data_IF_565844294324
#
_entry.id   IF_565844294324
#
_cell.length_a   1.000
_cell.length_b   1.000
_cell.length_c   1.000
_cell.angle_alpha   90.00
_cell.angle_beta   90.00
_cell.angle_gamma   90.00
#
_symmetry.space_group_name_H-M   'P 1'
#
loop_
_entity.id
_entity.type
_entity.pdbx_description
1 polymer ?
#
# COMPACT_ATOMS: atom_id res chain seq x y z
N UNK A 1 7.31 23.60 -20.85
CA UNK A 1 7.66 22.33 -19.31
C UNK A 1 6.89 22.10 -18.44
N UNK A 2 6.01 21.52 -18.27
CA UNK A 2 5.20 20.96 -17.05
C UNK A 2 5.84 21.74 -15.94
N UNK A 3 4.73 22.41 -15.10
CA UNK A 3 5.21 23.22 -13.84
C UNK A 3 5.37 21.43 -13.10
N UNK A 4 5.89 21.42 -12.45
CA UNK A 4 6.81 20.18 -11.78
C UNK A 4 6.01 20.89 -10.00
N UNK A 5 4.95 20.28 -9.67
CA UNK A 5 3.93 21.02 -8.66
C UNK A 5 4.86 20.43 -6.98
N UNK A 6 4.87 21.17 -6.13
CA UNK A 6 5.54 20.68 -5.25
C UNK A 6 4.38 20.43 -4.03
N UNK A 7 5.11 19.05 -3.85
CA UNK A 7 4.18 18.13 -2.81
C UNK A 7 3.74 19.02 -1.23
N UNK A 8 2.52 19.36 -1.14
CA UNK A 8 2.43 20.15 -0.15
C UNK A 8 2.23 19.09 1.35
N UNK A 9 2.76 19.72 2.33
CA UNK A 9 3.54 19.53 3.47
C UNK A 9 2.79 19.77 4.66
N UNK A 10 1.78 19.20 5.86
CA UNK A 10 0.79 19.55 6.69
C UNK A 10 1.59 19.69 8.21
N UNK A 11 2.61 18.96 8.13
CA UNK A 11 3.28 18.78 9.45
C UNK A 11 2.87 17.27 9.79
N UNK A 12 2.55 16.19 9.46
CA UNK A 12 2.08 15.14 9.41
C UNK A 12 3.76 14.21 9.38
N UNK A 13 3.90 14.00 10.26
CA UNK A 13 5.43 13.09 10.28
C UNK A 13 5.56 11.94 9.55
N UNK A 14 4.23 11.01 9.41
CA UNK A 14 4.36 10.07 8.24
C UNK A 14 4.76 10.30 7.01
N UNK A 15 4.32 11.74 6.08
CA UNK A 15 4.77 12.37 5.52
C UNK A 15 6.27 13.08 4.75
N UNK A 16 6.33 13.65 6.28
CA UNK A 16 7.86 13.91 6.23
C UNK A 16 9.18 13.48 5.08
N UNK A 17 9.09 12.24 5.36
CA UNK A 17 10.38 11.67 3.78
C UNK A 17 9.83 11.66 2.94
N UNK A 18 8.42 11.28 2.37
CA UNK A 18 7.97 12.14 1.29
C UNK A 18 7.85 13.10 0.55
N UNK A 19 7.93 14.44 1.45
CA UNK A 19 7.93 15.72 0.93
C UNK A 19 9.46 16.05 0.95
N UNK A 20 10.21 15.77 2.05
CA UNK A 20 11.81 16.06 2.01
C UNK A 20 12.30 15.32 0.88
N UNK A 21 12.46 14.37 0.46
CA UNK A 21 12.97 13.20 -0.60
C UNK A 21 12.86 14.22 -2.10
N UNK A 22 11.29 14.98 -2.12
CA UNK A 22 11.24 16.21 -3.35
C UNK A 22 11.88 17.45 -3.08
N UNK A 23 11.13 18.19 -1.47
CA UNK A 23 12.10 19.46 -1.63
C UNK A 23 13.39 19.69 -1.44
N UNK A 24 14.30 18.32 -0.90
CA UNK A 24 15.61 18.13 -0.90
C UNK A 24 16.48 18.83 -2.35
N UNK A 25 15.75 18.73 -3.51
CA UNK A 25 16.27 18.83 -4.95
C UNK A 25 16.37 20.78 -4.62
N UNK A 26 15.64 21.19 -3.81
CA UNK A 26 15.30 22.75 -4.38
C UNK A 26 16.54 23.01 -3.29
N UNK A 27 16.30 22.69 -2.07
CA UNK A 27 17.12 22.71 -0.95
C UNK A 27 18.61 22.70 -1.14
N UNK A 28 19.30 21.63 -2.07
CA UNK A 28 20.47 21.80 -2.06
C UNK A 28 20.77 22.18 -3.25
N UNK A 29 20.42 22.30 -4.28
CA UNK A 29 20.69 23.18 -5.48
C UNK A 29 20.94 25.16 -5.34
N UNK A 30 22.36 24.82 -5.49
CA UNK A 30 23.20 25.99 -5.28
C UNK A 30 22.72 27.09 -6.64
N UNK A 31 22.14 26.81 -7.68
CA UNK A 31 21.48 27.82 -8.42
C UNK A 31 20.62 28.76 -8.06
N UNK A 32 19.72 28.16 -7.07
CA UNK A 32 18.37 28.70 -6.57
C UNK A 32 18.57 29.78 -5.48
N UNK A 33 18.23 30.88 -5.19
CA UNK A 33 18.73 31.79 -4.39
C UNK A 33 17.75 31.78 -3.09
N UNK A 34 18.36 31.89 -1.76
CA UNK A 34 17.58 31.70 -0.61
C UNK A 34 16.04 32.34 -0.58
N UNK A 35 15.63 33.38 -1.05
CA UNK A 35 14.55 34.18 -1.47
C UNK A 35 13.58 33.22 -1.83
N UNK A 36 13.92 32.91 -3.49
CA UNK A 36 13.52 31.81 -3.91
C UNK A 36 13.25 30.63 -3.43
N UNK A 37 14.18 29.79 -2.82
CA UNK A 37 13.95 28.32 -2.16
C UNK A 37 12.82 28.84 -0.34
N UNK A 38 12.65 29.93 -0.48
CA UNK A 38 11.60 30.36 0.57
C UNK A 38 10.23 30.51 0.36
N UNK A 39 10.45 31.34 -1.10
CA UNK A 39 9.24 31.10 -1.46
C UNK A 39 8.55 29.64 -2.00
N UNK A 40 9.09 28.88 -2.42
CA UNK A 40 9.36 27.81 -2.72
C UNK A 40 8.74 26.86 -1.56
N UNK A 41 8.99 27.27 -0.29
CA UNK A 41 9.02 26.49 0.67
C UNK A 41 7.51 27.13 1.62
N UNK A 42 7.20 28.49 1.38
CA UNK A 42 5.50 28.60 1.30
C UNK A 42 4.92 28.42 0.78
N UNK A 43 5.39 27.79 -0.42
CA UNK A 43 4.26 27.49 -1.73
C UNK A 43 4.47 25.39 -1.26
N UNK A 44 5.53 24.76 -0.52
CA UNK A 44 5.00 23.54 -0.61
C UNK A 44 4.67 23.32 1.11
N UNK A 45 4.45 24.17 1.86
CA UNK A 45 3.49 24.17 3.18
C UNK A 45 2.06 24.02 2.69
N UNK A 46 1.30 23.59 3.69
CA UNK A 46 -0.21 23.65 3.54
C UNK A 46 -0.55 24.93 4.52
N UNK A 47 -1.26 25.59 4.07
CA UNK A 47 -1.38 26.87 5.25
C UNK A 47 -1.95 26.19 6.19
N UNK A 48 -2.27 27.33 7.63
CA UNK A 48 -2.93 27.33 8.56
C UNK A 48 -1.93 25.66 9.37
N UNK A 49 -1.21 25.15 8.88
CA UNK A 49 -0.60 23.25 9.06
C UNK A 49 0.04 24.04 10.07
N UNK A 50 0.37 22.91 10.81
CA UNK A 50 1.67 22.58 11.77
C UNK A 50 3.14 23.01 11.30
N UNK A 51 3.27 22.71 9.77
CA UNK A 51 4.43 22.97 8.93
C UNK A 51 4.33 24.72 8.65
N UNK A 52 2.98 25.30 8.21
CA UNK A 52 3.52 26.28 7.86
C UNK A 52 3.23 27.41 9.50
N UNK A 53 2.67 27.07 10.11
CA UNK A 53 3.29 28.00 11.58
C UNK A 53 4.76 28.04 12.00
N UNK A 54 5.74 27.20 11.25
CA UNK A 54 7.12 27.10 11.74
C UNK A 54 7.65 27.97 10.38
N UNK A 55 7.20 27.76 9.05
CA UNK A 55 7.98 28.63 7.90
C UNK A 55 7.20 29.97 8.14
N UNK A 56 6.18 30.48 8.37
CA UNK A 56 5.36 31.49 8.52
C UNK A 56 6.27 32.36 9.73
N UNK A 57 6.45 31.48 10.76
CA UNK A 57 7.55 32.25 11.90
C UNK A 57 8.80 33.33 11.66
N UNK A 58 8.88 32.87 10.76
CA UNK A 58 10.04 33.39 9.64
C UNK A 58 9.66 34.68 9.09
N UNK A 59 10.20 36.07 9.49
CA UNK A 59 10.08 37.27 8.59
C UNK A 59 10.37 36.94 7.19
N UNK A 60 10.03 37.43 6.19
CA UNK A 60 10.32 36.93 4.82
C UNK A 60 11.69 37.61 4.05
N UNK A 61 12.31 37.45 4.59
CA UNK A 61 14.00 38.55 4.24
C UNK A 61 14.57 37.34 3.35
N UNK A 62 15.93 37.43 2.72
CA UNK A 62 17.18 36.89 2.63
C UNK A 62 17.47 35.79 3.23
N UNK A 63 18.24 36.51 4.61
CA UNK A 63 18.69 36.12 5.41
C UNK A 63 18.02 34.92 6.82
N UNK A 64 16.78 34.35 6.32
CA UNK A 64 15.69 33.66 7.07
C UNK A 64 15.56 32.24 6.67
N UNK A 65 15.74 32.15 5.45
CA UNK A 65 15.42 30.70 4.67
C UNK A 65 16.23 29.08 5.15
N UNK A 66 17.68 30.02 5.65
CA UNK A 66 18.55 28.42 6.31
C UNK A 66 17.73 28.33 7.46
N UNK A 67 17.25 28.86 8.48
CA UNK A 67 16.75 29.33 9.91
C UNK A 67 15.52 28.02 9.55
N UNK A 68 14.49 28.68 8.79
CA UNK A 68 13.31 28.38 8.59
C UNK A 68 13.24 26.72 8.04
N UNK A 69 14.13 26.65 7.06
CA UNK A 69 14.39 25.00 6.73
C UNK A 69 15.13 24.38 7.66
N UNK A 70 16.26 24.68 8.62
CA UNK A 70 16.49 24.46 9.72
C UNK A 70 15.47 23.57 11.03
N UNK A 71 14.65 24.97 11.31
CA UNK A 71 13.44 24.50 12.39
C UNK A 71 12.36 23.12 11.82
N UNK A 72 12.06 23.49 10.49
CA UNK A 72 11.57 22.51 9.40
C UNK A 72 12.03 21.13 9.89
N UNK A 73 13.71 20.83 9.17
CA UNK A 73 13.93 19.61 9.80
C UNK A 73 14.16 19.05 11.35
N UNK A 74 14.03 19.98 12.33
CA UNK A 74 14.32 20.09 13.44
C UNK A 74 13.01 19.26 13.83
N UNK A 75 11.74 20.02 13.70
CA UNK A 75 10.66 19.55 14.23
C UNK A 75 10.21 18.20 14.04
N UNK A 76 10.37 18.06 12.89
CA UNK A 76 9.50 16.83 11.55
C UNK A 76 10.60 16.00 11.28
N UNK A 77 11.58 16.34 10.92
CA UNK A 77 12.18 15.53 10.34
C UNK A 77 13.44 14.51 11.36
N UNK A 78 13.21 14.59 12.41
CA UNK A 78 13.38 13.29 13.47
C UNK A 78 13.27 12.26 13.15
N UNK A 79 14.56 11.80 12.74
CA UNK A 79 14.71 10.31 12.73
C UNK A 79 14.44 9.40 14.17
N UNK A 80 14.40 9.74 15.09
CA UNK A 80 14.29 8.95 16.26
C UNK A 80 12.74 9.17 16.61
N UNK A 81 12.07 9.99 16.16
CA UNK A 81 10.97 9.86 16.05
C UNK A 81 10.15 9.25 15.06
N UNK A 82 10.51 9.68 13.72
CA UNK A 82 10.56 8.29 12.34
C UNK A 82 10.64 7.12 12.69
N UNK A 83 11.58 6.95 12.86
CA UNK A 83 11.55 5.20 13.39
C UNK A 83 11.08 4.48 14.38
N UNK A 84 10.45 5.91 15.41
CA UNK A 84 9.41 5.30 16.69
C UNK A 84 8.50 5.11 15.93
N UNK A 85 7.74 5.81 15.20
CA UNK A 85 6.48 5.99 14.15
C UNK A 85 5.95 4.48 13.72
N UNK A 86 7.33 4.33 12.16
CA UNK A 86 7.39 3.50 11.51
C UNK A 86 7.47 1.67 12.27
N UNK A 87 8.65 1.51 13.39
CA UNK A 87 8.15 0.82 14.35
C UNK A 87 6.97 0.54 15.01
N UNK A 88 6.17 1.26 15.50
CA UNK A 88 4.62 1.04 16.23
C UNK A 88 3.81 1.04 15.24
N UNK A 89 3.84 1.46 13.56
CA UNK A 89 2.95 1.40 12.63
C UNK A 89 2.98 -0.33 12.22
N UNK A 90 4.21 -0.51 12.72
CA UNK A 90 4.60 -2.36 12.07
C UNK A 90 3.94 -2.96 13.27
N UNK A 91 4.46 -2.93 14.55
CA UNK A 91 3.43 -3.19 15.82
C UNK A 91 2.22 -3.30 15.55
N UNK A 92 1.26 -2.46 15.39
CA UNK A 92 0.03 -1.97 15.74
C UNK A 92 -0.63 -3.04 14.26
N UNK A 93 0.36 -3.43 13.15
CA UNK A 93 -0.44 -4.35 12.32
C UNK A 93 -0.22 -5.78 12.54
N UNK A 94 0.47 -6.02 12.87
CA UNK A 94 0.93 -7.34 13.49
C UNK A 94 -0.35 -7.61 14.59
N UNK A 95 -0.61 -6.63 15.99
CA UNK A 95 -1.58 -7.11 16.99
C UNK A 95 -3.25 -6.65 15.81
N UNK A 96 -3.09 -6.15 15.00
CA UNK A 96 -4.65 -6.26 13.92
C UNK A 96 -4.95 -7.70 13.14
N UNK A 97 -3.75 -8.50 12.78
CA UNK A 97 -4.03 -9.55 11.98
C UNK A 97 -3.38 -10.74 13.68
N UNK A 98 -3.44 -10.73 14.33
CA UNK A 98 -3.56 -11.38 15.23
C UNK A 98 -4.77 -11.46 16.16
N UNK A 99 -5.31 -10.71 16.05
CA UNK A 99 -6.94 -10.73 16.39
C UNK A 99 -7.68 -10.53 15.19
N UNK A 100 -7.28 -10.05 14.39
CA UNK A 100 -8.76 -10.74 13.13
C UNK A 100 -8.66 -12.28 12.49
N UNK A 101 -7.74 -13.45 13.65
CA UNK A 101 -7.80 -14.85 12.97
C UNK A 101 -7.03 -15.21 11.94
N UNK A 102 -6.32 -14.28 11.40
CA UNK A 102 -5.57 -14.55 9.81
C UNK A 102 -5.99 -14.74 9.25
N UNK A 103 -7.33 -15.02 8.92
CA UNK A 103 -8.35 -15.95 7.61
C UNK A 103 -8.79 -14.97 6.43
N UNK A 104 -8.65 -13.87 6.53
CA UNK A 104 -9.29 -12.80 5.60
C UNK A 104 -8.39 -11.81 5.13
N UNK A 105 -7.00 -11.78 5.21
CA UNK A 105 -6.34 -11.04 5.22
C UNK A 105 -6.19 -10.74 3.61
N UNK A 106 -5.99 -9.73 2.78
CA UNK A 106 -5.79 -9.24 1.71
C UNK A 106 -4.08 -9.55 1.71
N UNK A 107 -3.16 -11.02 1.25
CA UNK A 107 -1.57 -10.64 1.00
C UNK A 107 -0.92 -9.94 0.03
N UNK A 108 -1.50 -9.46 -0.72
CA UNK A 108 -0.96 -8.28 -1.71
C UNK A 108 -1.00 -6.76 -0.92
N UNK A 109 -2.19 -5.83 -0.14
CA UNK A 109 -2.50 -5.11 0.13
C UNK A 109 -1.52 -4.81 1.64
N UNK A 110 -1.83 -5.92 2.20
CA UNK A 110 -0.42 -6.34 3.74
C UNK A 110 0.95 -6.43 3.41
N UNK A 111 1.13 -7.13 2.07
CA UNK A 111 2.67 -7.13 1.70
C UNK A 111 3.17 -5.44 1.08
N UNK A 112 2.13 -4.59 -0.02
CA UNK A 112 2.46 -3.12 0.40
C UNK A 112 2.26 -2.73 1.03
N UNK A 113 1.81 -3.20 2.01
CA UNK A 113 1.93 -2.02 3.49
C UNK A 113 3.00 -2.49 4.37
N UNK A 114 3.89 -3.36 4.38
CA UNK A 114 4.83 -4.01 4.98
C UNK A 114 6.47 -3.25 4.63
N UNK A 115 5.88 -3.65 3.05
CA UNK A 115 7.53 -3.37 2.37
C UNK A 115 7.39 -1.38 2.37
N UNK A 116 6.48 -0.76 2.20
CA UNK A 116 6.44 0.54 2.47
C UNK A 116 7.00 0.86 3.55
N UNK A 117 7.01 0.63 4.74
CA UNK A 117 7.41 0.75 6.44
C UNK A 117 8.67 0.62 6.35
N UNK A 118 9.42 -0.74 6.26
CA UNK A 118 10.49 -1.26 6.07
C UNK A 118 11.74 -0.50 5.09
N UNK A 119 11.05 -0.17 3.82
CA UNK A 119 11.80 0.95 3.14
C UNK A 119 12.24 1.81 3.74
N UNK A 120 10.99 3.08 4.43
CA UNK A 120 11.10 4.14 4.97
C UNK A 120 12.02 4.34 6.56
N UNK A 121 11.87 2.87 6.84
CA UNK A 121 12.99 2.22 8.07
C UNK A 121 14.70 2.18 7.27
N UNK A 122 14.76 1.64 6.48
CA UNK A 122 15.82 1.39 5.68
C UNK A 122 16.31 3.11 5.16
N UNK A 123 15.77 3.80 4.72
CA UNK A 123 15.81 5.46 4.49
C UNK A 123 16.03 6.33 5.66
N UNK A 124 15.53 5.45 6.99
CA UNK A 124 16.02 5.96 8.04
C UNK A 124 17.79 5.07 8.62
N UNK A 125 18.34 4.67 7.81
CA UNK A 125 19.34 3.99 8.54
C UNK A 125 19.00 2.72 9.21
N UNK A 126 18.01 2.21 9.24
CA UNK A 126 17.51 0.80 9.37
C UNK A 126 17.59 0.02 8.44
N UNK A 127 18.89 -0.65 8.29
CA UNK A 127 19.41 -1.43 7.19
C UNK A 127 19.01 -2.96 7.91
N UNK A 128 18.42 -4.01 6.65
CA UNK A 128 18.29 -5.31 7.61
C UNK A 128 19.63 -6.16 8.38
N UNK A 129 20.41 -5.51 7.62
CA UNK A 129 22.47 -5.83 8.33
C UNK A 129 22.09 -5.41 9.83
N UNK A 130 21.67 -3.78 10.44
CA UNK A 130 21.45 -3.68 11.71
C UNK A 130 19.99 -4.14 12.30
N UNK A 131 19.07 -5.06 11.72
CA UNK A 131 18.31 -4.66 12.30
C UNK A 131 17.04 -5.91 11.71
N UNK A 132 17.44 -6.93 10.74
CA UNK A 132 17.20 -7.72 10.53
C UNK A 132 16.50 -8.76 11.32
N UNK A 133 17.08 -9.77 12.64
CA UNK A 133 17.30 -10.29 13.22
C UNK A 133 15.34 -9.95 13.95
N UNK A 134 15.68 -8.31 14.48
CA UNK A 134 14.29 -7.96 15.09
C UNK A 134 13.42 -7.63 14.02
N UNK A 135 13.21 -7.26 12.98
CA UNK A 135 12.77 -7.18 12.20
C UNK A 135 11.55 -8.44 11.21
N UNK A 136 12.67 -9.91 10.98
CA UNK A 136 11.73 -10.84 10.59
C UNK A 136 10.89 -11.44 11.59
N UNK A 137 10.95 -11.54 12.94
CA UNK A 137 10.02 -11.78 13.36
C UNK A 137 8.88 -10.96 13.89
N UNK A 138 9.04 -9.80 13.48
CA UNK A 138 7.59 -9.10 13.59
C UNK A 138 7.04 -9.21 12.23
N UNK A 139 7.47 -9.30 10.66
CA UNK A 139 7.07 -9.42 9.52
C UNK A 139 6.41 -11.10 9.84
N UNK A 140 6.91 -12.20 9.95
CA UNK A 140 6.51 -13.57 10.52
C UNK A 140 4.99 -12.94 10.94
N UNK A 141 5.08 -12.84 12.29
CA UNK A 141 3.86 -12.57 13.15
C UNK A 141 2.76 -11.54 12.46
N UNK A 142 2.82 -10.73 11.29
CA UNK A 142 1.49 -10.16 10.34
C UNK A 142 1.33 -11.54 9.67
N UNK A 143 1.76 -12.17 9.33
CA UNK A 143 1.31 -13.02 8.04
C UNK A 143 0.44 -13.86 8.34
N UNK A 144 -0.76 -14.56 7.52
CA UNK A 144 -1.54 -15.29 7.68
C UNK A 144 -1.04 -16.70 7.74
N UNK A 145 -1.41 -17.98 8.32
CA UNK A 145 -0.85 -19.31 8.73
C UNK A 145 -0.53 -20.02 7.92
N UNK A 146 -1.76 -20.23 6.24
CA UNK A 146 -0.95 -20.78 5.27
C UNK A 146 0.09 -19.99 4.95
N UNK A 147 0.20 -18.90 4.33
CA UNK A 147 1.34 -18.08 4.20
C UNK A 147 2.64 -18.51 5.17
N UNK A 148 2.88 -18.69 6.32
CA UNK A 148 3.76 -18.94 7.34
C UNK A 148 4.03 -20.62 7.64
N UNK A 149 3.16 -21.28 7.14
CA UNK A 149 3.40 -22.60 6.89
C UNK A 149 3.83 -23.08 5.53
N UNK A 150 3.67 -22.41 4.50
CA UNK A 150 3.96 -22.48 3.03
C UNK A 150 5.58 -21.73 3.23
N UNK A 151 6.43 -20.72 3.64
CA UNK A 151 7.61 -19.89 3.99
C UNK A 151 8.30 -20.91 5.04
N UNK A 152 7.91 -22.09 5.78
CA UNK A 152 8.50 -23.39 6.24
C UNK A 152 8.22 -24.25 5.54
N UNK A 153 7.67 -24.26 4.75
CA UNK A 153 7.99 -25.47 3.57
C UNK A 153 9.00 -25.13 2.36
N UNK A 154 8.94 -23.85 1.80
CA UNK A 154 10.02 -23.49 1.02
C UNK A 154 11.31 -23.47 1.25
N UNK A 155 11.52 -23.19 2.47
CA UNK A 155 13.06 -23.58 3.20
C UNK A 155 13.18 -24.63 3.19
N UNK A 156 12.72 -25.75 3.26
CA UNK A 156 13.23 -27.24 3.05
C UNK A 156 13.17 -27.36 1.87
N UNK A 157 13.31 -27.21 0.94
CA UNK A 157 13.71 -27.49 -0.60
C UNK A 157 14.48 -26.85 -1.51
N UNK A 158 15.45 -26.03 -0.12
CA UNK A 158 16.94 -25.52 -0.77
C UNK A 158 18.35 -26.47 -0.80
N UNK A 159 18.42 -27.07 -2.07
CA UNK A 159 19.68 -27.51 -2.40
C UNK A 159 20.87 -27.14 -2.06
N UNK A 160 21.06 -26.11 -1.78
CA UNK A 160 22.38 -25.88 -1.88
C UNK A 160 23.05 -26.00 -0.22
N UNK A 161 24.29 -25.95 -0.04
CA UNK A 161 25.05 -25.98 0.93
C UNK A 161 25.13 -24.32 1.95
N UNK A 162 24.56 -23.32 1.05
CA UNK A 162 24.07 -22.71 2.19
C UNK A 162 22.99 -22.26 2.95
N UNK A 163 23.57 -22.96 3.44
CA UNK A 163 22.77 -23.08 5.31
C UNK A 163 22.39 -21.83 5.48
N UNK A 164 21.27 -21.62 6.39
CA UNK A 164 20.94 -20.72 7.16
C UNK A 164 21.22 -19.42 7.24
N UNK A 165 20.92 -18.36 6.27
CA UNK A 165 19.59 -17.79 6.70
C UNK A 165 18.54 -17.57 6.34
N UNK A 166 17.88 -16.83 7.53
CA UNK A 166 16.30 -16.26 7.85
C UNK A 166 16.47 -14.73 7.51
N UNK A 167 16.50 -14.23 6.53
CA UNK A 167 17.21 -12.62 5.86
C UNK A 167 15.28 -12.13 5.76
N UNK A 168 15.12 -10.99 6.29
CA UNK A 168 14.50 -10.15 5.99
C UNK A 168 13.65 -10.18 4.51
N UNK A 169 14.63 -10.16 3.92
CA UNK A 169 14.86 -10.15 2.55
C UNK A 169 14.79 -11.23 1.93
N UNK A 170 14.93 -12.33 2.34
CA UNK A 170 14.34 -13.64 1.55
C UNK A 170 12.98 -13.84 2.12
N UNK A 171 12.55 -13.58 3.21
CA UNK A 171 11.15 -13.17 3.78
C UNK A 171 10.18 -12.53 2.69
N UNK A 172 10.82 -11.18 2.60
CA UNK A 172 9.97 -10.33 1.61
C UNK A 172 10.17 -10.51 -0.17
N UNK A 173 10.89 -11.45 -0.64
CA UNK A 173 10.75 -12.10 -1.56
C UNK A 173 10.18 -13.61 -1.58
N UNK A 174 10.07 -14.12 -0.84
CA UNK A 174 9.44 -15.12 -1.13
C UNK A 174 7.62 -14.48 -0.81
N UNK A 175 6.98 -13.52 0.43
CA UNK A 175 6.40 -12.94 -0.17
C UNK A 175 5.75 -11.78 -1.26
N UNK A 176 6.69 -11.40 -1.92
CA UNK A 176 6.64 -11.38 -3.80
C UNK A 176 5.97 -12.21 -4.25
N UNK A 177 6.43 -12.81 -4.56
CA UNK A 177 6.58 -14.24 -5.34
C UNK A 177 5.14 -15.31 -4.37
N UNK A 178 4.67 -15.03 -3.59
CA UNK A 178 2.99 -15.32 -3.02
C UNK A 178 2.48 -14.76 -3.32
N UNK A 179 2.35 -13.60 -3.38
CA UNK A 179 1.58 -12.23 -3.95
C UNK A 179 1.54 -12.22 -5.42
N UNK A 180 2.39 -12.52 -6.25
CA UNK A 180 2.29 -12.95 -7.72
C UNK A 180 1.81 -14.19 -8.14
N UNK A 181 1.85 -15.52 -7.02
CA UNK A 181 1.16 -16.38 -7.27
C UNK A 181 -0.41 -16.40 -7.14
N UNK A 182 -0.66 -15.36 -6.23
CA UNK A 182 -2.19 -15.36 -5.81
C UNK A 182 -2.97 -14.67 -7.36
N UNK A 183 -2.37 -13.85 -7.87
CA UNK A 183 -2.37 -12.96 -9.08
C UNK A 183 -2.95 -14.12 -9.87
N UNK A 184 -1.73 -14.70 -10.19
CA UNK A 184 -1.67 -16.11 -11.52
C UNK A 184 -3.43 -16.76 -11.04
N UNK A 185 -3.45 -17.63 -9.46
CA UNK A 185 -4.38 -18.28 -9.20
C UNK A 185 -5.60 -17.71 -9.39
N UNK A 186 -5.67 -16.27 -9.04
CA UNK A 186 -7.25 -15.88 -9.63
C UNK A 186 -7.10 -15.50 -11.13
N UNK A 187 -6.35 -15.28 -11.69
CA UNK A 187 -6.49 -15.46 -13.32
C UNK A 187 -6.93 -16.79 -13.85
N UNK A 188 -6.49 -17.50 -13.33
CA UNK A 188 -7.30 -19.28 -14.03
C UNK A 188 -8.04 -19.58 -13.30
N UNK A 189 -8.10 -19.08 -12.21
CA UNK A 189 -9.53 -18.80 -11.84
C UNK A 189 -10.81 -18.38 -12.32
N UNK A 190 -10.64 -17.09 -12.64
CA UNK A 190 -11.60 -16.57 -13.21
C UNK A 190 -11.96 -16.06 -14.77
N UNK A 191 -10.68 -16.35 -15.49
CA UNK A 191 -10.01 -15.99 -17.38
C UNK A 191 -11.16 -16.91 -17.59
N UNK A 192 -11.78 -18.01 -17.38
CA UNK A 192 -13.04 -18.50 -18.13
C UNK A 192 -14.64 -18.24 -17.61
N UNK A 193 -14.41 -17.57 -16.39
CA UNK A 193 -15.93 -17.43 -16.19
C UNK A 193 -16.75 -16.30 -16.98
N UNK A 194 -16.18 -15.32 -17.62
CA UNK A 194 -16.31 -14.16 -18.34
C UNK A 194 -17.29 -14.55 -19.09
N UNK A 195 -17.09 -15.97 -20.05
CA UNK A 195 -17.66 -16.10 -21.10
C UNK A 195 -19.30 -17.06 -21.07
N UNK A 196 -19.84 -17.21 -19.90
CA UNK A 196 -21.02 -18.06 -19.39
C UNK A 196 -22.02 -16.92 -19.30
N UNK A 197 -21.79 -15.64 -19.11
CA UNK A 197 -22.62 -14.52 -19.07
C UNK A 197 -23.23 -14.10 -20.22
N UNK A 198 -22.42 -14.38 -21.38
CA UNK A 198 -22.87 -14.17 -22.88
C UNK A 198 -23.95 -14.85 -23.46
N UNK A 199 -23.50 -16.02 -23.13
CA UNK A 199 -24.29 -17.00 -23.51
C UNK A 199 -25.46 -17.79 -22.97
N UNK A 200 -26.08 -17.49 -21.57
CA UNK A 200 -26.97 -17.44 -21.27
C UNK A 200 -28.07 -16.58 -21.85
N UNK A 201 -28.25 -15.41 -22.23
CA UNK A 201 -28.64 -14.26 -22.76
C UNK A 201 -29.42 -14.71 -24.22
N UNK A 202 -28.72 -15.64 -25.03
CA UNK A 202 -29.26 -16.01 -26.01
C UNK A 202 -30.14 -16.97 -26.17
N UNK A 203 -30.15 -18.08 -25.50
CA UNK A 203 -31.13 -19.08 -25.40
C UNK A 203 -31.98 -18.72 -24.44
N UNK A 204 -32.06 -17.72 -23.69
CA UNK A 204 -33.72 -17.53 -23.06
C UNK A 204 -34.51 -16.50 -24.24
N UNK A 205 -33.77 -15.72 -25.48
CA UNK A 205 -34.43 -15.18 -26.30
C UNK A 205 -35.17 -15.65 -27.86
N UNK A 206 -34.80 -17.34 -27.89
CA UNK A 206 -35.27 -18.01 -29.31
C UNK A 206 -36.52 -18.44 -28.15
N UNK A 207 -36.83 -18.74 -26.76
CA UNK A 207 -38.31 -19.00 -26.69
C UNK A 207 -39.71 -18.16 -26.48
N UNK A 208 -39.14 -16.81 -26.52
CA UNK A 208 -40.00 -16.05 -26.47
C UNK A 208 -40.93 -15.71 -27.84
N UNK A 209 -40.23 -16.04 -28.64
CA UNK A 209 -40.68 -15.94 -30.06
C UNK A 209 -41.84 -16.84 -30.62
N UNK A 210 -42.20 -18.28 -30.03
CA UNK A 210 -42.85 -19.00 -30.21
C UNK A 210 -44.17 -19.28 -29.55
N UNK A 211 -44.33 -18.50 -28.40
CA UNK A 211 -45.80 -18.36 -27.53
C UNK A 211 -46.84 -17.68 -28.52
N UNK A 212 -46.83 -16.79 -29.39
CA UNK A 212 -48.03 -15.83 -29.97
C UNK A 212 -48.67 -16.62 -31.07
N UNK A 213 -49.01 -17.59 -30.96
CA UNK A 213 -49.46 -18.19 -31.84
C UNK A 213 -50.83 -19.69 -31.09
N UNK A 214 -51.27 -19.22 -30.03
CA UNK A 214 -52.79 -19.86 -29.72
C UNK A 214 -53.69 -19.26 -28.80
N UNK A 215 -54.36 -18.58 -29.64
CA UNK A 215 -55.56 -18.10 -29.36
C UNK A 215 -57.11 -18.69 -28.67
N UNK A 216 -57.16 -18.57 -27.39
CA UNK A 216 -57.91 -19.70 -26.69
C UNK A 216 -59.42 -20.09 -27.40
N UNK A 217 -59.77 -21.20 -27.00
CA UNK A 217 -61.12 -21.42 -26.90
C UNK A 217 -61.15 -22.85 -25.90
N UNK A 218 -62.42 -22.48 -24.87
CA UNK A 218 -63.32 -23.74 -24.79
C UNK A 218 -62.78 -24.99 -24.08
N UNK A 219 -62.17 -25.08 -22.61
CA UNK A 219 -62.60 -26.02 -21.87
C UNK A 219 -63.11 -25.50 -20.73
N UNK A 220 -64.67 -25.76 -20.79
CA UNK A 220 -65.57 -26.04 -19.38
C UNK A 220 -66.24 -27.11 -19.16
N UNK A 221 -66.03 -27.03 -18.02
CA UNK A 221 -65.83 -28.65 -17.19
C UNK A 221 -66.91 -28.86 -16.87
N UNK A 222 -67.15 -30.51 -16.68
CA UNK A 222 -68.28 -31.82 -16.19
C UNK A 222 -69.51 -31.89 -16.60
N UNK A 223 -69.72 -32.95 -17.37
CA UNK A 223 -70.70 -34.12 -16.05
C UNK A 223 -70.46 -35.73 -16.40
N UNK A 224 -70.54 -36.51 -15.91
CA UNK A 224 -70.24 -37.97 -16.10
C UNK A 224 -71.69 -38.78 -16.80
N UNK A 225 -71.42 -39.67 -17.11
CA UNK A 225 -72.80 -40.18 -18.34
C UNK A 225 -73.17 -41.44 -17.30
N UNK A 226 -74.19 -41.50 -18.20
CA UNK A 226 -75.24 -42.93 -18.22
C UNK A 226 -75.45 -43.54 -18.77
#
# INVERSE_FOLDING_TARGET
LPKIELKKFDGNAKKYLTFWSQFRKIHEDSSIPNEDKFQYLLQAVVPESRAARVVESFPATTDTYPKAVSQLQERFGRDDLLVQIYVRDLLSMVMKNAVTGRSKTDLPALYDEMEAKLRALESLGRTQEKCGDFLSPLVESCLPEEVLVAWERSRNHSLTVTKESRTLEQLMNFLRQEVKGEEMVNLARTGFASNQSFRRKELHNDHVKQSESTTASALVSLQTPG
#
